data_IF_744174114332
#
_entry.id   IF_744174114332
#
_cell.length_a   1.000
_cell.length_b   1.000
_cell.length_c   1.000
_cell.angle_alpha   90.00
_cell.angle_beta   90.00
_cell.angle_gamma   90.00
#
_symmetry.space_group_name_H-M   'P 1'
#
loop_
_entity.id
_entity.type
_entity.pdbx_description
1 polymer ?
#
# COMPACT_ATOMS: atom_id res chain seq x y z
N UNK A 1 3.87 3.64 10.27
CA UNK A 1 2.96 2.38 10.18
C UNK A 1 2.88 1.82 9.06
N UNK A 2 2.85 1.02 8.95
CA UNK A 2 2.26 0.25 7.35
C UNK A 2 1.18 -0.84 6.96
N UNK A 3 0.62 -0.77 6.12
CA UNK A 3 -0.45 -1.37 5.79
C UNK A 3 -0.57 -2.69 4.77
N UNK A 4 -1.09 -3.66 5.16
CA UNK A 4 -1.02 -4.55 4.12
C UNK A 4 -1.76 -4.76 3.31
N UNK A 5 -1.27 -5.09 1.97
CA UNK A 5 -2.08 -4.99 0.58
C UNK A 5 -2.65 -6.08 0.39
N UNK A 6 -2.96 -7.04 1.21
CA UNK A 6 -3.52 -8.48 1.00
C UNK A 6 -4.68 -8.18 1.85
N UNK A 7 -6.07 -8.09 0.58
CA UNK A 7 -7.27 -7.84 1.04
C UNK A 7 -7.98 -8.92 2.43
N UNK A 8 -7.37 -10.31 2.09
CA UNK A 8 -7.96 -10.94 3.21
C UNK A 8 -6.84 -11.22 4.23
N UNK A 9 -6.12 -10.29 4.61
CA UNK A 9 -5.35 -10.08 5.44
C UNK A 9 -6.04 -9.99 6.96
N UNK A 10 -6.05 -10.91 8.26
CA UNK A 10 -7.04 -10.84 9.40
C UNK A 10 -6.44 -9.67 10.26
N UNK A 11 -5.18 -8.96 9.74
CA UNK A 11 -4.94 -7.71 10.67
C UNK A 11 -3.77 -6.84 9.87
N UNK A 12 -4.19 -6.00 9.13
CA UNK A 12 -3.57 -5.26 8.13
C UNK A 12 -2.49 -4.27 8.57
N UNK A 13 -2.41 -3.94 9.60
CA UNK A 13 -1.97 -3.02 10.39
C UNK A 13 -0.61 -3.69 10.94
N UNK A 14 0.64 -2.90 10.43
CA UNK A 14 1.66 -3.48 10.85
C UNK A 14 2.88 -2.32 11.38
N UNK A 15 3.70 -2.94 12.15
CA UNK A 15 5.10 -1.74 12.39
C UNK A 15 5.69 -1.43 11.03
N UNK A 16 5.87 0.04 11.15
CA UNK A 16 6.58 0.90 10.10
C UNK A 16 8.03 -0.06 9.74
N UNK A 17 8.24 -0.36 10.76
CA UNK A 17 9.88 -1.42 10.06
C UNK A 17 9.92 -2.60 9.73
N UNK A 18 8.40 -3.23 9.72
CA UNK A 18 8.00 -4.64 8.66
C UNK A 18 8.38 -4.36 7.65
N UNK A 19 9.03 -5.40 6.78
CA UNK A 19 9.08 -5.66 5.37
C UNK A 19 7.96 -6.43 4.45
N UNK A 20 7.52 -7.60 5.72
CA UNK A 20 6.55 -8.57 5.54
C UNK A 20 5.83 -8.30 6.63
N UNK A 21 4.30 -8.70 6.40
CA UNK A 21 3.26 -8.67 7.11
C UNK A 21 3.19 -9.70 7.99
N UNK A 22 3.29 -9.29 9.30
CA UNK A 22 3.29 -10.16 10.80
C UNK A 22 2.01 -11.33 10.52
N UNK A 23 0.91 -10.98 10.00
CA UNK A 23 -0.64 -11.68 10.38
C UNK A 23 -0.59 -12.40 8.86
N UNK A 24 -0.49 -12.42 7.36
CA UNK A 24 -0.40 -13.31 6.72
C UNK A 24 0.99 -13.36 5.75
N UNK A 25 2.06 -12.67 6.08
CA UNK A 25 3.47 -12.79 5.28
C UNK A 25 3.48 -11.90 4.52
N UNK A 26 2.41 -11.39 3.39
CA UNK A 26 2.30 -10.88 2.57
C UNK A 26 3.32 -9.67 2.57
N UNK A 27 4.24 -9.42 1.50
CA UNK A 27 5.34 -7.78 0.78
C UNK A 27 4.35 -6.42 1.67
N UNK A 28 5.19 -5.92 2.28
CA UNK A 28 4.21 -4.70 2.54
C UNK A 28 4.45 -3.49 1.81
N UNK A 29 5.35 -3.93 1.18
CA UNK A 29 6.13 -2.69 -0.19
C UNK A 29 5.41 -3.24 -1.62
N UNK A 30 5.01 -2.32 -2.22
CA UNK A 30 4.64 -2.47 -3.24
C UNK A 30 5.81 -1.73 -4.31
N UNK A 31 6.28 -2.98 -5.62
CA UNK A 31 7.60 -3.04 -6.15
C UNK A 31 8.70 -2.21 -5.53
N UNK A 32 9.27 -2.65 -4.44
CA UNK A 32 10.17 -2.17 -3.36
C UNK A 32 10.20 -0.56 -3.34
N UNK A 33 8.81 0.25 -3.72
CA UNK A 33 9.04 1.44 -4.06
C UNK A 33 8.29 2.57 -3.28
N UNK A 34 6.79 1.84 -3.14
CA UNK A 34 6.21 2.16 -2.59
C UNK A 34 5.55 1.71 -1.11
N UNK A 35 5.71 2.63 0.47
CA UNK A 35 5.22 2.28 1.39
C UNK A 35 4.32 2.56 1.12
N UNK A 36 3.07 1.77 1.79
CA UNK A 36 2.02 1.94 2.18
C UNK A 36 1.45 2.29 3.32
N UNK A 37 0.46 3.59 3.13
CA UNK A 37 0.20 4.32 4.36
C UNK A 37 -1.12 4.08 4.91
N UNK A 38 -2.03 4.04 4.35
CA UNK A 38 -3.11 3.78 4.73
C UNK A 38 -4.51 3.29 3.37
N UNK A 39 -5.29 2.45 3.74
CA UNK A 39 -6.16 2.38 2.71
C UNK A 39 -7.52 3.04 2.67
N UNK A 40 -7.50 3.71 1.48
CA UNK A 40 -8.46 5.13 1.28
C UNK A 40 -9.88 4.75 1.24
N UNK A 41 -10.09 3.48 0.22
CA UNK A 41 -11.25 2.71 -0.24
C UNK A 41 -11.50 1.68 -0.35
N UNK A 42 -12.33 0.69 -0.65
CA UNK A 42 -12.88 -0.50 -1.50
C UNK A 42 -14.21 -0.05 -2.20
N UNK A 43 -14.31 -0.22 -3.54
CA UNK A 43 -15.11 -0.54 -4.91
C UNK A 43 -14.63 -1.81 -5.48
N UNK A 44 -15.95 -1.39 -6.51
CA UNK A 44 -15.99 -2.65 -7.63
C UNK A 44 -14.88 -2.54 -8.34
N UNK A 45 -14.32 -1.29 -8.74
CA UNK A 45 -12.94 -1.50 -9.10
C UNK A 45 -11.45 -1.37 -8.23
N UNK A 46 -11.58 -2.18 -7.15
CA UNK A 46 -10.25 -2.64 -6.19
C UNK A 46 -10.20 -1.55 -4.98
N UNK A 47 -9.11 -1.95 -4.88
CA UNK A 47 -8.81 -0.75 -3.09
C UNK A 47 -8.15 -0.10 -3.85
N UNK A 48 -8.04 1.41 -2.93
CA UNK A 48 -7.03 2.27 -3.13
C UNK A 48 -6.48 2.40 -2.34
N UNK A 49 -5.08 2.48 -2.23
CA UNK A 49 -4.01 2.89 -1.17
C UNK A 49 -3.18 4.41 -1.16
N UNK A 50 -2.95 5.20 -0.30
CA UNK A 50 -2.48 6.26 0.18
C UNK A 50 -0.99 5.47 -0.14
N UNK A 51 -0.02 5.93 -0.66
CA UNK A 51 1.33 5.41 -0.18
C UNK A 51 2.50 6.59 -0.62
N UNK A 52 3.79 6.14 -0.23
CA UNK A 52 4.53 7.19 -0.11
C UNK A 52 6.38 6.68 -1.68
N UNK A 53 6.06 6.86 -2.49
CA UNK A 53 7.06 6.96 -3.50
C UNK A 53 8.48 7.34 -3.30
N UNK A 54 9.57 6.65 -3.03
CA UNK A 54 10.59 6.70 -2.08
C UNK A 54 11.57 7.37 -3.71
N UNK A 55 11.05 7.00 -4.40
CA UNK A 55 11.82 7.23 -5.96
C UNK A 55 11.47 8.98 -6.27
N UNK A 56 10.62 10.02 -5.54
CA UNK A 56 10.15 10.70 -6.56
C UNK A 56 10.78 11.84 -5.58
N UNK A 57 10.63 13.62 -5.21
CA UNK A 57 10.99 14.29 -5.13
C UNK A 57 9.52 14.95 -4.24
N UNK A 58 8.57 14.46 -4.59
CA UNK A 58 6.92 14.95 -4.01
C UNK A 58 6.37 12.93 -3.68
N UNK A 59 6.72 12.92 -2.87
CA UNK A 59 6.81 10.93 -2.42
C UNK A 59 5.30 11.05 -1.69
N UNK A 60 4.74 11.80 -1.81
CA UNK A 60 2.73 11.03 -1.57
C UNK A 60 2.23 10.80 -2.72
N UNK A 61 1.90 9.41 -3.40
CA UNK A 61 0.80 9.12 -4.49
C UNK A 61 -0.05 8.11 -3.86
N UNK A 62 -1.80 8.69 -4.85
CA UNK A 62 -2.49 7.64 -4.52
C UNK A 62 -2.38 6.22 -5.76
N UNK A 63 -2.36 4.85 -5.12
CA UNK A 63 -2.12 3.77 -5.83
C UNK A 63 -2.89 3.02 -5.30
N UNK A 64 -3.73 2.18 -6.96
CA UNK A 64 -4.84 1.39 -7.31
C UNK A 64 -4.77 0.06 -7.39
N UNK A 65 -4.96 -0.97 -6.66
CA UNK A 65 -4.85 -2.41 -6.74
C UNK A 65 -5.00 -3.23 -8.34
N UNK A 66 -5.57 -2.49 -9.31
CA UNK A 66 -6.17 -3.38 -10.27
C UNK A 66 -5.71 -3.15 -11.48
N UNK A 67 -5.27 -1.87 -11.95
CA UNK A 67 -4.37 -2.28 -13.48
C UNK A 67 -3.59 -0.52 -13.40
N UNK A 68 -2.11 -0.16 -13.82
CA UNK A 68 -1.68 1.10 -13.86
C UNK A 68 -2.46 2.02 -13.94
N UNK A 69 -2.41 2.57 -12.80
CA UNK A 69 -3.37 4.09 -12.37
C UNK A 69 -2.45 4.78 -10.78
N UNK A 70 -1.14 4.88 -11.03
CA UNK A 70 -0.77 5.89 -9.92
C UNK A 70 -1.21 7.36 -10.24
N UNK A 71 -2.04 8.16 -10.18
CA UNK A 71 -2.64 8.97 -10.50
C UNK A 71 -1.75 9.87 -9.21
N UNK A 72 -0.68 11.25 -9.68
CA UNK A 72 -0.49 12.07 -9.05
C UNK A 72 -1.90 12.67 -8.90
N UNK A 73 -2.48 13.34 -7.47
CA UNK A 73 -3.20 14.56 -7.50
C UNK A 73 -1.98 16.00 -7.25
#
# INVERSE_FOLDING_TARGET
MRYCLNPDCPQPKNLSATENCQACGSSLTLQERFDILVQMGRGGYGAVFLAIDRSQPNPIHCVSSRTKVIDTV
#
